data_IF_751354880802
#
_entry.id   IF_751354880802
#
_cell.length_a   1.000
_cell.length_b   1.000
_cell.length_c   1.000
_cell.angle_alpha   90.00
_cell.angle_beta   90.00
_cell.angle_gamma   90.00
#
_symmetry.space_group_name_H-M   'P 1'
#
loop_
_entity.id
_entity.type
_entity.pdbx_description
1 polymer ?
#
# COMPACT_ATOMS: atom_id res chain seq x y z
N UNK A 1 -25.36 -20.08 6.94
CA UNK A 1 -24.32 -19.46 6.81
C UNK A 1 -24.58 -18.01 7.72
N UNK A 2 -23.41 -17.86 8.47
CA UNK A 2 -23.31 -16.83 9.48
C UNK A 2 -22.96 -15.68 8.44
N UNK A 3 -23.14 -14.36 8.58
CA UNK A 3 -22.80 -13.04 7.98
C UNK A 3 -22.65 -12.25 9.14
N UNK A 4 -21.72 -11.12 9.37
CA UNK A 4 -21.78 -9.42 10.01
C UNK A 4 -21.63 -8.13 8.94
N UNK A 5 -22.67 -7.55 9.30
CA UNK A 5 -22.57 -6.50 8.37
C UNK A 5 -21.42 -5.57 9.02
N UNK A 6 -19.98 -5.26 8.12
CA UNK A 6 -19.15 -4.82 7.96
C UNK A 6 -18.97 -3.17 7.16
N UNK A 7 -19.18 -2.41 8.15
CA UNK A 7 -19.22 -0.97 7.72
C UNK A 7 -17.43 -0.53 7.62
N UNK A 8 -17.47 0.01 6.02
CA UNK A 8 -16.23 1.06 5.60
C UNK A 8 -16.14 2.41 5.67
N UNK A 9 -14.71 2.30 5.97
CA UNK A 9 -14.78 4.16 6.28
C UNK A 9 -15.18 4.61 4.56
N UNK A 10 -15.58 4.58 3.59
CA UNK A 10 -16.23 4.99 2.31
C UNK A 10 -18.35 5.41 2.81
N UNK A 11 -18.50 4.58 3.67
CA UNK A 11 -19.90 4.89 4.22
C UNK A 11 -20.81 3.61 3.85
N UNK A 12 -20.07 2.60 2.77
CA UNK A 12 -20.92 1.67 2.44
C UNK A 12 -20.78 0.53 3.59
N UNK A 13 -21.80 -0.39 3.49
CA UNK A 13 -21.88 -1.50 4.49
C UNK A 13 -22.17 -2.74 3.60
N UNK A 14 -21.41 -4.37 4.17
CA UNK A 14 -21.43 -5.45 3.10
C UNK A 14 -21.75 -6.28 4.41
N UNK A 15 -22.33 -7.26 3.76
CA UNK A 15 -22.43 -8.54 4.78
C UNK A 15 -21.76 -9.57 4.68
N UNK A 16 -20.40 -9.36 5.18
CA UNK A 16 -19.64 -10.21 5.17
C UNK A 16 -19.27 -11.75 5.61
N UNK A 17 -19.12 -12.92 4.79
CA UNK A 17 -19.51 -14.51 5.01
C UNK A 17 -18.41 -14.33 6.64
N UNK A 18 -19.32 -14.93 7.55
CA UNK A 18 -18.29 -15.47 8.39
C UNK A 18 -18.45 -16.92 8.60
N UNK A 19 -16.70 -17.44 8.49
CA UNK A 19 -16.63 -18.78 8.12
C UNK A 19 -16.36 -19.77 9.62
N UNK A 20 -17.38 -20.02 10.70
CA UNK A 20 -17.00 -20.63 11.66
C UNK A 20 -17.31 -22.35 11.37
N UNK A 21 -17.26 -23.01 10.19
CA UNK A 21 -16.81 -24.60 10.34
C UNK A 21 -16.28 -24.95 8.65
N UNK A 22 -15.96 -26.00 8.58
CA UNK A 22 -15.98 -26.61 7.22
C UNK A 22 -17.11 -26.55 5.90
N UNK A 23 -18.79 -26.67 6.18
CA UNK A 23 -19.48 -26.29 5.59
C UNK A 23 -18.94 -24.81 5.08
N UNK A 24 -19.56 -23.86 5.53
CA UNK A 24 -18.71 -22.79 5.19
C UNK A 24 -17.84 -22.27 4.51
N UNK A 25 -16.43 -22.87 5.19
CA UNK A 25 -15.62 -23.02 4.01
C UNK A 25 -15.39 -23.69 2.26
N UNK A 26 -16.19 -24.86 2.40
CA UNK A 26 -16.66 -25.59 1.47
C UNK A 26 -17.58 -25.04 -0.03
N UNK A 27 -18.88 -24.24 1.16
CA UNK A 27 -19.89 -23.18 0.65
C UNK A 27 -18.89 -22.14 -0.45
N UNK A 28 -18.03 -21.10 0.48
CA UNK A 28 -17.19 -20.30 -1.01
C UNK A 28 -16.45 -21.05 -1.65
N UNK A 29 -15.82 -22.07 -1.33
CA UNK A 29 -15.17 -22.87 -2.23
C UNK A 29 -16.38 -23.13 -3.24
N UNK A 30 -17.15 -23.69 -3.30
CA UNK A 30 -18.37 -24.17 -4.32
C UNK A 30 -18.59 -22.97 -4.89
N UNK A 31 -18.43 -21.89 -4.10
CA UNK A 31 -18.90 -20.68 -5.51
C UNK A 31 -17.58 -20.14 -6.33
N UNK A 32 -16.59 -20.75 -6.21
CA UNK A 32 -15.29 -20.66 -6.85
C UNK A 32 -14.68 -19.28 -6.40
N UNK A 33 -14.66 -18.86 -5.33
CA UNK A 33 -13.42 -18.64 -3.96
C UNK A 33 -12.74 -19.30 -3.40
N UNK A 34 -11.86 -19.29 -4.43
CA UNK A 34 -10.39 -19.74 -3.93
C UNK A 34 -9.43 -18.97 -3.27
N UNK A 35 -9.45 -17.78 -3.70
CA UNK A 35 -8.76 -16.54 -2.79
C UNK A 35 -9.39 -16.14 -1.61
N UNK A 36 -9.04 -16.47 -0.04
CA UNK A 36 -9.82 -16.27 0.66
C UNK A 36 -8.60 -15.27 1.67
N UNK A 37 -9.70 -13.94 1.59
CA UNK A 37 -8.93 -12.82 2.13
C UNK A 37 -9.64 -11.98 3.15
N UNK A 38 -9.80 -12.11 4.53
CA UNK A 38 -10.38 -12.06 5.46
C UNK A 38 -9.92 -10.86 6.07
N UNK A 39 -10.83 -9.77 6.54
CA UNK A 39 -10.57 -8.74 7.49
C UNK A 39 -9.88 -9.13 9.10
N UNK A 40 -8.96 -7.85 9.55
CA UNK A 40 -8.31 -8.43 10.92
C UNK A 40 -8.57 -8.21 12.18
N UNK A 41 -10.09 -9.60 11.94
CA UNK A 41 -11.08 -9.25 12.76
C UNK A 41 -11.54 -10.06 12.69
N UNK A 42 -12.46 -10.28 14.59
CA UNK A 42 -13.57 -11.75 14.34
C UNK A 42 -14.34 -10.92 14.65
N UNK A 43 -15.74 -11.69 14.08
CA UNK A 43 -17.00 -11.06 14.20
C UNK A 43 -17.52 -10.92 15.29
N UNK A 44 -17.20 -11.57 16.60
CA UNK A 44 -17.41 -11.30 18.09
C UNK A 44 -17.19 -9.18 17.99
N UNK A 45 -15.89 -8.71 17.45
CA UNK A 45 -15.57 -7.23 17.50
C UNK A 45 -15.26 -6.89 16.08
N UNK A 46 -16.05 -5.99 15.70
CA UNK A 46 -15.73 -5.67 14.14
C UNK A 46 -15.14 -4.48 14.01
N UNK A 47 -14.69 -4.02 15.07
CA UNK A 47 -14.20 -2.48 15.52
C UNK A 47 -12.53 -2.67 15.81
N UNK A 48 -11.85 -3.91 16.55
CA UNK A 48 -10.52 -3.64 17.34
C UNK A 48 -10.27 -5.09 16.65
N UNK A 49 -8.97 -4.67 15.78
CA UNK A 49 -8.13 -6.02 14.98
C UNK A 49 -7.53 -6.72 16.13
N UNK A 50 -7.32 -8.37 15.71
CA UNK A 50 -7.09 -8.91 16.71
C UNK A 50 -5.58 -9.71 16.36
N UNK A 51 -5.09 -8.93 14.71
CA UNK A 51 -4.04 -9.05 13.72
C UNK A 51 -3.40 -7.78 13.88
N UNK A 52 -1.93 -7.84 13.82
CA UNK A 52 -0.98 -6.86 13.55
C UNK A 52 -0.59 -7.41 11.76
N UNK A 53 -0.87 -7.39 10.85
CA UNK A 53 -0.29 -7.39 9.72
C UNK A 53 1.15 -6.74 9.20
N UNK A 54 1.75 -7.61 8.73
CA UNK A 54 3.21 -7.06 8.15
C UNK A 54 3.39 -8.06 6.99
N UNK A 55 3.25 -6.79 5.69
CA UNK A 55 3.21 -7.57 4.31
C UNK A 55 4.66 -6.95 3.47
N UNK A 56 5.59 -7.74 3.17
CA UNK A 56 6.48 -7.14 3.05
C UNK A 56 6.00 -8.21 1.14
N UNK A 57 5.98 -6.07 0.60
CA UNK A 57 5.38 -6.14 -0.90
C UNK A 57 7.35 -5.76 -1.50
N UNK A 58 7.52 -6.94 -2.29
CA UNK A 58 9.30 -6.72 -3.09
C UNK A 58 8.57 -5.65 -4.58
N UNK A 59 9.23 -4.55 -4.84
CA UNK A 59 9.56 -4.01 -6.01
C UNK A 59 10.25 -5.08 -6.84
N UNK A 60 9.83 -4.51 -7.69
CA UNK A 60 10.44 -5.67 -9.27
C UNK A 60 11.89 -5.68 -9.40
N UNK A 61 12.94 -7.01 -9.58
CA UNK A 61 13.93 -6.86 -9.67
C UNK A 61 14.67 -7.11 -8.10
N UNK A 62 14.00 -7.57 -7.00
CA UNK A 62 14.15 -8.11 -5.65
C UNK A 62 14.38 -9.60 -6.10
N UNK A 63 15.16 -9.79 -5.17
CA UNK A 63 15.11 -11.48 -5.11
C UNK A 63 14.16 -12.34 -4.05
N UNK A 64 14.46 -13.21 -4.07
CA UNK A 64 13.86 -14.13 -2.76
C UNK A 64 14.48 -13.62 -1.49
N UNK A 65 15.50 -14.11 -1.95
CA UNK A 65 16.72 -13.85 -0.88
C UNK A 65 16.77 -12.95 -0.19
N UNK A 66 16.73 -11.62 -0.76
CA UNK A 66 16.55 -10.46 -0.44
C UNK A 66 15.02 -10.16 0.37
N UNK A 67 14.31 -10.66 -0.19
CA UNK A 67 13.22 -10.18 0.41
C UNK A 67 13.01 -11.24 2.07
N UNK A 68 13.90 -12.44 1.98
CA UNK A 68 13.90 -13.08 3.33
C UNK A 68 14.74 -12.53 4.10
N UNK A 69 15.93 -11.66 3.99
CA UNK A 69 16.68 -10.66 4.90
C UNK A 69 16.08 -10.00 5.24
N UNK A 70 14.97 -8.82 4.49
CA UNK A 70 14.01 -8.53 5.07
C UNK A 70 13.13 -8.77 5.98
N UNK A 71 12.28 -10.62 5.91
CA UNK A 71 11.75 -10.71 7.30
C UNK A 71 12.85 -10.72 8.05
N UNK A 72 14.05 -11.23 7.93
CA UNK A 72 14.99 -11.28 9.18
C UNK A 72 15.16 -10.15 9.74
N UNK A 73 15.00 -9.06 9.29
CA UNK A 73 15.09 -7.71 9.68
C UNK A 73 13.66 -7.33 10.68
N UNK A 74 12.44 -7.70 10.06
CA UNK A 74 11.08 -7.64 10.70
C UNK A 74 10.98 -8.61 11.75
N UNK A 75 11.70 -9.94 11.88
CA UNK A 75 12.02 -10.64 12.94
C UNK A 75 12.69 -10.42 14.23
N UNK A 76 14.23 -9.48 13.98
CA UNK A 76 15.13 -8.78 14.79
C UNK A 76 13.73 -7.61 15.55
N UNK A 77 13.19 -6.79 14.77
CA UNK A 77 12.53 -5.58 15.50
C UNK A 77 11.14 -6.54 16.10
N UNK A 78 10.21 -7.33 15.68
CA UNK A 78 9.68 -8.25 16.80
C UNK A 78 9.86 -8.89 17.87
N UNK A 79 11.18 -9.27 17.75
CA UNK A 79 11.96 -9.70 19.12
C UNK A 79 12.02 -8.70 20.29
N UNK A 80 13.20 -7.70 19.34
CA UNK A 80 13.28 -6.50 20.56
C UNK A 80 12.37 -6.03 20.97
N UNK A 81 10.63 -6.00 20.72
CA UNK A 81 9.51 -5.54 21.54
C UNK A 81 8.56 -6.84 21.62
N UNK A 82 8.87 -7.70 22.35
CA UNK A 82 8.39 -8.92 22.78
C UNK A 82 7.71 -9.23 21.90
N UNK A 83 7.54 -9.47 20.59
CA UNK A 83 6.21 -9.75 19.70
C UNK A 83 6.51 -10.88 18.88
N UNK A 84 5.52 -12.12 18.72
CA UNK A 84 5.96 -13.56 18.09
C UNK A 84 5.09 -12.92 16.76
N UNK A 85 6.01 -13.18 15.81
CA UNK A 85 5.99 -13.37 14.31
C UNK A 85 5.51 -14.35 13.00
N UNK A 86 4.32 -14.84 12.91
CA UNK A 86 4.21 -15.79 12.43
C UNK A 86 4.15 -15.57 11.18
N UNK A 87 5.81 -16.26 9.74
CA UNK A 87 5.59 -15.93 8.71
C UNK A 87 5.13 -17.16 7.83
N UNK A 88 4.51 -16.52 6.52
CA UNK A 88 3.87 -17.28 5.68
C UNK A 88 4.34 -17.15 4.41
N UNK A 89 4.40 -17.43 3.36
CA UNK A 89 4.65 -16.62 2.04
C UNK A 89 2.75 -16.45 1.79
N UNK A 90 3.17 -15.28 0.46
CA UNK A 90 1.79 -14.75 0.35
C UNK A 90 1.08 -15.43 -0.54
N UNK A 91 1.64 -16.65 -1.22
CA UNK A 91 1.16 -17.31 -2.51
C UNK A 91 1.44 -16.49 -3.53
N UNK A 92 2.08 -15.40 -3.93
CA UNK A 92 2.38 -14.97 -4.79
C UNK A 92 3.93 -14.16 -4.80
N UNK A 93 4.24 -13.23 -4.19
CA UNK A 93 5.86 -12.74 -4.84
C UNK A 93 6.21 -12.20 -3.17
N UNK A 94 5.29 -12.20 -2.18
CA UNK A 94 5.64 -11.53 -0.94
C UNK A 94 5.67 -12.33 0.20
N UNK A 95 6.09 -12.05 1.52
CA UNK A 95 5.92 -12.69 2.52
C UNK A 95 5.12 -12.20 3.48
N UNK A 96 4.10 -12.73 4.40
CA UNK A 96 2.98 -12.23 5.39
C UNK A 96 3.71 -12.50 6.67
N UNK A 97 3.76 -11.96 7.43
CA UNK A 97 4.14 -11.64 8.79
C UNK A 97 2.59 -11.43 9.74
N UNK A 98 2.40 -12.30 10.30
CA UNK A 98 1.40 -11.77 11.24
C UNK A 98 1.39 -11.91 12.67
N UNK A 99 1.10 -11.06 13.78
CA UNK A 99 1.40 -11.38 15.38
C UNK A 99 -0.11 -11.37 15.29
N UNK A 100 -0.85 -12.00 16.73
CA UNK A 100 -2.30 -12.26 17.41
C UNK A 100 -1.74 -11.29 18.75
N UNK A 101 -2.21 -10.46 18.34
CA UNK A 101 -2.65 -9.44 19.38
C UNK A 101 -3.80 -8.73 19.93
N UNK A 102 -4.20 -8.76 21.44
CA UNK A 102 -5.42 -8.57 21.87
C UNK A 102 -6.26 -7.20 21.31
N UNK A 103 -7.43 -7.93 20.83
CA UNK A 103 -8.62 -6.62 20.69
C UNK A 103 -8.90 -5.58 21.23
N UNK A 104 -7.89 -4.50 21.63
CA UNK A 104 -8.04 -3.96 22.43
C UNK A 104 -7.85 -2.09 22.11
N UNK A 105 -7.02 -2.29 21.00
CA UNK A 105 -6.87 -1.08 20.22
C UNK A 105 -7.94 -1.08 18.89
N UNK A 106 -8.04 0.52 18.50
CA UNK A 106 -8.97 0.38 17.03
C UNK A 106 -7.66 0.04 15.45
N UNK A 107 -8.59 0.37 14.63
CA UNK A 107 -7.73 0.15 13.35
C UNK A 107 -6.28 0.96 12.88
N UNK A 108 -6.78 2.33 13.75
CA UNK A 108 -6.07 3.30 13.65
C UNK A 108 -4.57 3.39 14.51
N UNK A 109 -5.30 2.83 15.56
CA UNK A 109 -3.77 2.46 16.76
C UNK A 109 -2.60 1.48 16.02
N UNK A 110 -3.72 0.37 15.60
CA UNK A 110 -3.02 -0.96 15.12
C UNK A 110 -2.21 -0.38 13.82
N UNK A 111 -2.67 0.62 13.06
CA UNK A 111 -2.27 0.80 11.60
C UNK A 111 -0.71 1.55 12.17
N UNK A 112 -0.85 2.54 13.04
CA UNK A 112 -0.06 3.53 13.56
C UNK A 112 1.19 2.72 14.35
N UNK A 113 0.95 1.53 15.15
CA UNK A 113 1.79 0.33 15.35
C UNK A 113 2.90 0.10 14.09
N UNK A 114 1.82 -0.68 13.32
CA UNK A 114 2.76 -1.01 11.96
C UNK A 114 3.42 -0.01 10.89
N UNK A 115 2.74 1.16 11.37
CA UNK A 115 4.10 2.22 10.82
C UNK A 115 5.37 2.37 11.06
N UNK A 116 4.96 2.17 12.66
CA UNK A 116 6.15 2.81 13.88
C UNK A 116 7.55 1.60 13.19
N UNK A 117 6.76 0.26 13.43
CA UNK A 117 7.57 -0.90 12.91
C UNK A 117 8.34 -1.07 11.59
N UNK A 118 8.15 -0.64 10.90
CA UNK A 118 8.06 -0.48 9.20
C UNK A 118 9.07 0.52 9.13
N UNK A 119 9.23 1.63 9.68
CA UNK A 119 9.86 2.74 9.91
C UNK A 119 11.12 2.13 10.88
N UNK A 120 10.96 1.23 11.43
CA UNK A 120 12.02 1.02 12.46
C UNK A 120 12.84 -0.37 11.68
N UNK A 121 12.11 -1.04 10.87
CA UNK A 121 12.43 -1.98 9.92
C UNK A 121 13.87 -0.95 8.94
N UNK A 122 12.46 -0.45 8.50
CA UNK A 122 13.81 0.66 7.30
C UNK A 122 15.05 1.15 8.01
N UNK A 123 15.12 1.88 9.10
CA UNK A 123 16.04 2.31 9.94
C UNK A 123 17.19 1.29 9.89
N UNK A 124 17.04 -0.06 10.45
CA UNK A 124 17.59 -1.09 10.34
C UNK A 124 18.48 -1.74 9.03
N UNK A 125 17.51 -1.43 8.35
CA UNK A 125 17.88 -2.25 6.98
C UNK A 125 17.12 -1.09 5.58
N UNK A 126 18.79 0.04 5.36
CA UNK A 126 18.12 1.29 4.65
C UNK A 126 17.71 0.67 3.00
N UNK A 127 18.92 -0.44 2.95
CA UNK A 127 19.08 -0.87 1.55
C UNK A 127 17.83 -1.48 1.15
N UNK A 128 17.40 -2.38 1.81
CA UNK A 128 16.50 -3.32 1.59
C UNK A 128 15.21 -3.01 1.83
N UNK A 129 14.48 -2.46 2.87
CA UNK A 129 13.25 -2.04 3.78
C UNK A 129 12.68 -0.40 2.88
N UNK A 130 11.84 -0.81 2.89
CA UNK A 130 11.25 0.93 2.64
C UNK A 130 9.48 1.07 3.30
N UNK A 131 9.60 2.08 4.01
CA UNK A 131 8.11 2.50 4.36
C UNK A 131 7.45 3.00 3.38
N UNK A 132 8.12 3.71 2.22
CA UNK A 132 7.47 4.72 1.53
C UNK A 132 6.42 4.20 0.80
N UNK A 133 4.98 5.18 0.67
CA UNK A 133 3.90 4.23 0.62
C UNK A 133 3.81 4.93 -1.32
N UNK A 134 4.11 5.92 -1.54
CA UNK A 134 4.74 6.24 -2.87
C UNK A 134 5.41 5.30 -3.81
N UNK A 135 5.02 4.61 -4.33
CA UNK A 135 5.60 4.18 -5.50
C UNK A 135 7.06 4.14 -6.48
N UNK A 136 7.02 5.90 -6.86
CA UNK A 136 7.80 6.22 -7.48
C UNK A 136 9.39 6.60 -6.17
N UNK A 137 8.94 6.37 -5.03
CA UNK A 137 10.03 6.80 -3.92
C UNK A 137 10.24 5.03 -3.15
N UNK A 138 9.56 3.86 -3.95
CA UNK A 138 10.05 2.70 -3.05
C UNK A 138 11.07 1.94 -4.11
N UNK A 139 11.97 1.44 -3.00
CA UNK A 139 13.36 0.63 -3.26
C UNK A 139 13.43 -0.74 -2.54
N UNK A 140 13.77 -1.78 -2.96
CA UNK A 140 13.68 -2.77 -2.53
C UNK A 140 12.41 -3.85 -1.56
N UNK A 141 12.22 -3.92 -0.35
CA UNK A 141 11.06 -4.20 -0.20
C UNK A 141 9.91 -3.10 0.60
N UNK A 142 8.56 -3.02 0.13
CA UNK A 142 7.98 -2.25 0.89
C UNK A 142 7.25 -3.28 2.45
N UNK A 143 7.36 -2.88 3.09
CA UNK A 143 6.81 -3.05 4.74
C UNK A 143 5.21 -2.21 4.33
N UNK A 144 4.63 -3.07 3.96
CA UNK A 144 2.82 -2.22 3.91
C UNK A 144 2.48 -2.61 4.98
N UNK A 145 1.93 -1.70 5.76
CA UNK A 145 1.49 -1.44 7.10
C UNK A 145 0.11 -0.54 6.78
N UNK A 146 -0.12 -0.76 5.51
CA UNK A 146 -1.77 0.06 4.96
C UNK A 146 -2.56 -1.45 5.77
N UNK A 147 -2.26 -2.57 5.43
CA UNK A 147 -2.78 -3.52 5.77
C UNK A 147 -3.71 -4.21 7.17
N UNK A 148 -2.81 -2.73 7.87
CA UNK A 148 -3.93 -3.05 9.11
C UNK A 148 -5.27 -1.55 8.86
N UNK A 149 -5.26 -1.23 7.93
CA UNK A 149 -6.59 -0.52 7.64
C UNK A 149 -7.62 -0.73 7.66
N UNK A 150 -8.71 -0.36 8.08
CA UNK A 150 -10.20 -1.01 8.06
C UNK A 150 -10.75 -1.74 6.79
N UNK A 151 -10.37 -1.12 5.67
CA UNK A 151 -11.11 -1.58 4.73
C UNK A 151 -10.06 -2.26 3.88
N UNK A 152 -8.76 -3.23 4.94
CA UNK A 152 -7.97 -3.74 3.97
C UNK A 152 -8.15 -5.38 4.35
N UNK A 153 -8.01 -6.32 3.57
CA UNK A 153 -7.64 -7.49 3.63
C UNK A 153 -6.66 -8.00 3.12
N UNK A 154 -6.20 -9.26 3.76
CA UNK A 154 -4.72 -9.93 3.49
C UNK A 154 -5.63 -11.49 3.30
N UNK A 155 -4.93 -12.01 2.34
CA UNK A 155 -5.12 -13.40 2.18
C UNK A 155 -4.58 -14.43 3.18
N UNK A 156 -5.50 -15.00 3.81
CA UNK A 156 -5.58 -16.21 4.65
C UNK A 156 -4.26 -17.68 4.25
N UNK A 157 -4.03 -18.12 5.82
CA UNK A 157 -3.23 -18.76 5.67
C UNK A 157 -3.58 -20.00 4.73
N UNK A 158 -3.48 -20.72 4.09
CA UNK A 158 -3.91 -22.01 3.02
C UNK A 158 -4.82 -21.75 2.16
N UNK A 159 -4.61 -20.46 1.75
CA UNK A 159 -5.52 -19.58 0.68
C UNK A 159 -4.92 -19.97 -0.78
N UNK A 160 -5.52 -20.61 -1.88
CA UNK A 160 -4.81 -20.68 -3.09
C UNK A 160 -4.98 -19.05 -3.77
N UNK A 161 -3.97 -19.14 -4.58
CA UNK A 161 -4.09 -17.72 -5.15
C UNK A 161 -4.33 -18.35 -6.72
N UNK A 162 -4.76 -17.41 -7.69
CA UNK A 162 -5.05 -17.47 -9.16
C UNK A 162 -3.78 -17.32 -9.93
N UNK A 163 -2.93 -17.95 -9.64
CA UNK A 163 -1.72 -17.98 -10.20
C UNK A 163 -1.28 -19.32 -11.30
N UNK A 164 -0.90 -19.55 -12.51
CA UNK A 164 -0.77 -20.72 -13.14
C UNK A 164 -0.63 -21.82 -12.03
N UNK A 165 0.43 -21.74 -11.51
CA UNK A 165 0.69 -23.15 -10.60
C UNK A 165 -0.16 -23.34 -9.42
N UNK A 166 -1.04 -22.43 -9.15
CA UNK A 166 -2.04 -22.36 -8.29
C UNK A 166 -1.31 -22.25 -6.76
N UNK A 167 -0.56 -21.27 -6.52
CA UNK A 167 0.00 -21.59 -5.20
C UNK A 167 -0.38 -21.60 -3.69
N UNK A 168 -0.11 -21.60 -2.98
CA UNK A 168 -0.56 -21.08 -1.64
C UNK A 168 -0.12 -20.31 -0.80
N UNK A 169 -0.65 -19.82 -0.26
CA UNK A 169 -0.31 -18.72 1.39
C UNK A 169 0.00 -19.91 2.35
N UNK A 170 1.53 -20.21 2.62
CA UNK A 170 1.38 -21.67 3.17
C UNK A 170 2.13 -20.84 4.21
N UNK A 171 1.84 -21.43 5.48
CA UNK A 171 2.50 -20.85 7.35
C UNK A 171 4.05 -21.70 6.98
N UNK A 172 4.45 -21.00 7.60
CA UNK A 172 6.10 -21.53 7.59
C UNK A 172 6.47 -21.27 9.43
N UNK A 173 7.35 -22.16 9.94
CA UNK A 173 8.31 -21.35 10.60
C UNK A 173 9.39 -20.47 10.25
N UNK A 174 10.25 -19.94 10.96
CA UNK A 174 10.97 -18.77 10.67
C UNK A 174 12.33 -19.86 10.04
N UNK A 175 12.37 -20.62 10.58
CA UNK A 175 13.66 -21.41 9.90
C UNK A 175 13.27 -22.44 8.37
N UNK A 176 12.11 -22.64 8.30
CA UNK A 176 11.70 -22.93 7.01
C UNK A 176 11.64 -21.75 6.37
N UNK A 177 11.42 -20.56 6.04
CA UNK A 177 11.44 -19.71 5.71
C UNK A 177 12.75 -18.91 5.35
N UNK A 178 13.64 -19.30 5.82
CA UNK A 178 14.85 -18.81 5.42
C UNK A 178 15.20 -19.92 4.23
N UNK A 179 14.97 -21.14 4.20
CA UNK A 179 15.44 -21.95 3.39
C UNK A 179 14.33 -22.14 2.11
N UNK A 180 13.35 -21.57 2.27
CA UNK A 180 12.05 -21.96 1.58
C UNK A 180 12.64 -21.30 -0.05
N UNK A 181 11.73 -22.51 -0.87
CA UNK A 181 11.36 -21.74 -2.58
C UNK A 181 10.03 -21.67 -2.31
N UNK A 182 8.93 -20.24 -2.72
CA UNK A 182 7.58 -20.34 -2.49
C UNK A 182 7.11 -20.83 -3.82
N UNK A 183 7.97 -21.35 -4.52
CA UNK A 183 7.41 -22.17 -5.75
C UNK A 183 6.68 -23.40 -5.47
N UNK A 184 7.56 -24.00 -4.09
CA UNK A 184 7.58 -25.38 -3.66
C UNK A 184 6.01 -25.19 -3.13
N UNK A 185 5.29 -24.34 -2.69
CA UNK A 185 4.25 -24.55 -2.14
C UNK A 185 2.89 -24.22 -3.59
N UNK A 186 2.47 -25.62 -3.64
CA UNK A 186 1.06 -25.70 -4.60
C UNK A 186 0.18 -26.27 -3.79
N UNK A 187 -1.24 -25.82 -4.72
CA UNK A 187 -2.24 -27.04 -4.81
C UNK A 187 -1.66 -28.27 -4.38
N UNK A 188 -0.71 -28.74 -4.91
CA UNK A 188 -0.73 -30.12 -5.47
C UNK A 188 0.33 -30.91 -4.57
N UNK A 189 1.07 -29.96 -3.47
CA UNK A 189 2.38 -30.32 -2.88
C UNK A 189 1.94 -30.06 -1.08
N UNK A 190 0.99 -28.91 -0.56
CA UNK A 190 1.07 -28.55 0.10
C UNK A 190 -0.16 -29.87 1.23
N UNK A 191 -1.25 -30.43 0.39
CA UNK A 191 -1.94 -31.18 1.32
C UNK A 191 -0.46 -32.28 1.73
N UNK A 192 0.20 -33.40 1.18
CA UNK A 192 1.27 -34.25 1.89
C UNK A 192 2.07 -33.18 3.11
N UNK A 193 2.42 -32.16 2.80
CA UNK A 193 3.10 -31.36 3.66
C UNK A 193 2.39 -31.34 4.83
N UNK A 194 1.05 -30.79 4.33
CA UNK A 194 0.86 -30.67 5.79
C UNK A 194 -0.05 -31.47 6.86
N UNK A 195 -0.08 -32.80 5.77
CA UNK A 195 0.07 -33.97 6.41
C UNK A 195 0.76 -34.73 7.15
N UNK A 196 2.53 -34.16 6.75
CA UNK A 196 3.56 -34.96 7.38
C UNK A 196 4.42 -33.76 8.61
N UNK A 197 3.75 -32.40 8.72
CA UNK A 197 4.45 -31.87 9.57
C UNK A 197 3.07 -30.96 10.38
N UNK A 198 1.84 -31.37 10.38
CA UNK A 198 0.70 -30.17 10.52
C UNK A 198 1.11 -28.91 10.01
N UNK A 199 0.51 -28.03 11.05
CA UNK A 199 0.12 -26.45 10.79
C UNK A 199 1.01 -25.63 11.80
N UNK A 200 2.20 -25.22 10.72
CA UNK A 200 3.04 -24.23 12.04
C UNK A 200 2.23 -23.16 12.38
N UNK A 201 0.92 -22.62 12.49
CA UNK A 201 0.38 -21.66 12.71
C UNK A 201 -0.17 -22.51 13.95
N UNK A 202 -0.53 -23.30 14.39
CA UNK A 202 -1.67 -24.08 15.20
C UNK A 202 -1.42 -23.35 16.65
N UNK A 203 -0.08 -22.43 16.88
CA UNK A 203 -0.47 -21.72 18.66
C UNK A 203 -0.89 -20.90 18.44
N UNK A 204 -1.12 -20.07 16.98
CA UNK A 204 -0.94 -18.80 17.09
C UNK A 204 -2.18 -17.70 17.86
N UNK A 205 -3.51 -18.61 18.13
CA UNK A 205 -4.34 -17.71 18.87
C UNK A 205 -3.93 -18.01 20.53
N UNK A 206 -3.01 -18.73 20.59
CA UNK A 206 -2.13 -18.64 22.37
C UNK A 206 -1.30 -17.60 22.27
N UNK A 207 -0.79 -16.95 21.60
CA UNK A 207 0.24 -16.36 21.55
C UNK A 207 0.06 -14.60 21.45
N UNK A 208 -0.87 -14.06 22.33
CA UNK A 208 -1.31 -12.93 22.38
C UNK A 208 -0.34 -11.73 23.28
N UNK A 209 -0.53 -11.11 21.78
CA UNK A 209 0.79 -9.98 21.66
C UNK A 209 0.00 -8.77 21.89
N UNK A 210 0.70 -7.59 22.97
CA UNK A 210 0.17 -6.08 22.91
C UNK A 210 1.24 -5.35 22.23
N UNK A 211 0.23 -4.19 21.73
CA UNK A 211 1.25 -3.36 20.65
C UNK A 211 1.39 -1.96 21.83
N UNK A 212 1.55 -1.70 22.77
CA UNK A 212 2.22 -0.36 23.67
C UNK A 212 3.25 -0.15 23.23
N UNK A 213 4.39 -0.94 22.99
CA UNK A 213 6.03 -1.04 23.30
C UNK A 213 5.94 -0.38 21.36
N UNK A 214 4.72 -0.58 20.33
CA UNK A 214 4.99 0.04 19.12
C UNK A 214 4.51 1.16 18.97
N UNK A 215 3.46 1.25 20.14
CA UNK A 215 2.79 2.94 20.18
C UNK A 215 3.16 3.77 20.69
N UNK A 216 4.23 3.39 21.59
CA UNK A 216 5.34 4.10 22.61
C UNK A 216 6.85 4.64 21.42
N UNK A 217 6.83 3.60 20.42
CA UNK A 217 8.29 4.06 19.53
C UNK A 217 7.31 4.80 18.52
N UNK A 218 5.84 4.44 18.00
CA UNK A 218 5.36 5.83 17.46
C UNK A 218 5.35 6.95 17.85
N UNK A 219 5.45 7.24 19.17
CA UNK A 219 5.43 8.81 19.63
C UNK A 219 6.67 8.85 19.73
N UNK A 220 7.54 8.67 19.69
CA UNK A 220 8.85 9.16 19.57
C UNK A 220 9.60 9.44 18.28
N UNK A 221 8.62 8.78 16.98
CA UNK A 221 9.23 8.62 15.70
C UNK A 221 8.51 10.32 14.94
N UNK A 222 7.17 10.25 15.36
CA UNK A 222 6.01 11.40 14.99
C UNK A 222 6.71 12.77 15.59
N UNK A 223 7.41 13.20 16.34
CA UNK A 223 8.23 14.58 15.79
C UNK A 223 9.52 14.86 15.33
N UNK A 224 9.51 13.65 15.09
CA UNK A 224 11.30 13.76 13.64
C UNK A 224 10.72 13.77 12.55
N UNK A 225 9.39 12.83 12.21
CA UNK A 225 9.23 13.06 10.78
C UNK A 225 8.56 14.16 10.83
N UNK A 226 7.63 15.05 11.63
CA UNK A 226 7.27 15.95 11.30
C UNK A 226 8.53 17.07 11.01
N UNK A 227 9.44 17.46 11.80
CA UNK A 227 10.37 18.54 11.42
C UNK A 227 11.59 17.77 10.61
N UNK A 228 11.54 16.87 9.99
CA UNK A 228 11.69 16.39 8.68
C UNK A 228 10.81 16.68 7.55
N UNK A 229 9.73 16.67 7.72
CA UNK A 229 8.91 17.37 6.51
C UNK A 229 8.61 18.98 6.99
N UNK A 230 8.89 19.33 7.95
CA UNK A 230 8.71 21.05 8.13
C UNK A 230 10.59 20.75 6.91
N UNK A 231 11.45 20.70 7.39
CA UNK A 231 12.92 20.94 6.69
C UNK A 231 12.37 20.63 5.02
N UNK A 232 12.02 19.57 4.81
CA UNK A 232 11.66 19.55 2.98
C UNK A 232 10.66 20.35 2.74
N UNK A 233 9.35 20.90 3.27
CA UNK A 233 8.78 22.10 2.75
C UNK A 233 10.12 23.69 3.02
N UNK A 234 10.69 23.37 3.38
CA UNK A 234 11.33 24.79 3.70
C UNK A 234 12.76 25.01 2.70
N UNK A 235 13.08 23.96 2.10
CA UNK A 235 14.28 23.17 1.16
C UNK A 235 13.74 24.07 -0.03
N UNK A 236 14.34 24.45 -0.92
CA UNK A 236 14.58 25.83 -2.01
C UNK A 236 13.24 24.52 -3.18
N UNK A 237 11.99 24.52 -2.81
CA UNK A 237 11.86 24.67 -4.44
C UNK A 237 12.59 24.51 -5.64
N UNK A 238 12.55 23.49 -6.16
CA UNK A 238 13.23 23.71 -7.73
C UNK A 238 11.68 24.60 -8.54
N UNK A 239 11.93 25.46 -8.69
CA UNK A 239 10.99 26.42 -9.52
C UNK A 239 10.60 25.91 -11.03
N UNK A 240 9.42 24.96 -10.42
CA UNK A 240 8.94 24.47 -11.11
C UNK A 240 7.18 25.25 -11.51
N UNK A 241 6.82 25.66 -12.70
CA UNK A 241 5.28 26.57 -13.19
C UNK A 241 4.19 25.32 -13.88
N UNK A 242 3.73 24.92 -13.60
CA UNK A 242 2.29 24.92 -14.47
C UNK A 242 2.00 25.79 -15.10
N UNK A 243 2.05 25.42 -17.17
CA UNK A 243 2.07 26.29 -17.95
C UNK A 243 0.71 26.38 -19.03
N UNK A 244 0.18 24.52 -18.84
CA UNK A 244 -0.82 24.20 -19.46
C UNK A 244 -1.25 22.93 -18.80
N UNK A 245 -2.42 22.81 -18.47
CA UNK A 245 -3.40 21.65 -18.42
C UNK A 245 -5.04 21.63 -19.20
N UNK A 246 -4.65 20.54 -19.60
CA UNK A 246 -5.89 19.85 -20.64
C UNK A 246 -6.62 18.68 -20.26
N UNK A 247 -7.85 18.35 -21.09
CA UNK A 247 -8.47 16.61 -20.96
C UNK A 247 -7.49 15.80 -21.56
N UNK A 248 -7.40 16.56 -22.87
CA UNK A 248 -6.58 15.77 -23.85
C UNK A 248 -4.83 15.88 -24.10
N UNK A 249 -3.79 14.90 -24.35
CA UNK A 249 -2.44 15.20 -24.32
C UNK A 249 -2.12 15.92 -25.43
N UNK A 250 -2.90 16.46 -26.85
CA UNK A 250 -2.62 17.43 -28.07
C UNK A 250 -3.00 18.71 -27.62
N UNK A 251 -3.84 19.11 -26.46
CA UNK A 251 -4.30 20.35 -26.20
C UNK A 251 -3.49 20.99 -25.08
N UNK A 252 -2.88 20.15 -23.96
CA UNK A 252 -1.81 20.51 -23.49
C UNK A 252 -0.23 20.54 -24.29
N UNK A 253 -0.01 19.85 -25.04
CA UNK A 253 1.36 19.99 -25.78
C UNK A 253 0.79 21.62 -26.87
N UNK A 254 0.00 21.70 -27.23
CA UNK A 254 -0.12 23.09 -27.92
C UNK A 254 -0.09 24.16 -27.36
N UNK A 255 -0.71 24.14 -25.84
CA UNK A 255 -0.20 25.17 -24.13
C UNK A 255 1.21 25.35 -24.13
N UNK A 256 1.64 24.10 -24.54
CA UNK A 256 3.69 24.22 -23.87
C UNK A 256 4.04 24.95 -25.33
N UNK A 257 3.43 25.10 -26.82
CA UNK A 257 3.67 25.77 -28.00
C UNK A 257 4.27 27.25 -27.92
N UNK A 258 2.83 27.13 -27.03
CA UNK A 258 1.72 29.00 -27.14
C UNK A 258 2.87 29.31 -25.80
N UNK A 259 3.46 29.00 -24.90
CA UNK A 259 4.31 29.00 -23.88
C UNK A 259 5.71 29.83 -24.23
N UNK A 260 6.47 28.74 -25.18
CA UNK A 260 7.52 28.47 -25.78
C UNK A 260 7.62 29.63 -26.28
N UNK A 261 6.53 30.38 -27.27
CA UNK A 261 6.68 31.47 -28.33
C UNK A 261 6.48 32.95 -27.37
N UNK A 262 5.67 32.69 -26.31
CA UNK A 262 5.94 33.70 -25.40
C UNK A 262 6.74 34.11 -24.67
N UNK A 263 7.76 33.46 -23.98
CA UNK A 263 9.03 33.26 -23.94
C UNK A 263 10.51 32.40 -24.91
N UNK A 264 10.33 33.47 -25.48
CA UNK A 264 11.43 33.04 -26.78
C UNK A 264 13.45 32.89 -26.10
N UNK A 265 13.18 33.74 -25.08
CA UNK A 265 14.26 33.84 -24.56
C UNK A 265 15.18 32.89 -23.69
N UNK A 266 13.61 32.44 -22.77
CA UNK A 266 14.22 31.33 -21.81
C UNK A 266 14.15 30.01 -22.72
N UNK A 267 13.56 29.22 -23.96
CA UNK A 267 13.43 28.41 -23.97
C UNK A 267 15.02 27.67 -24.72
N UNK A 268 16.17 28.44 -25.11
CA UNK A 268 16.91 27.94 -25.18
C UNK A 268 18.27 27.72 -24.06
N UNK A 269 17.75 28.02 -22.47
CA UNK A 269 17.77 27.55 -21.24
C UNK A 269 17.33 26.43 -20.80
N UNK A 270 16.61 25.97 -21.65
CA UNK A 270 15.64 24.70 -21.41
C UNK A 270 16.11 23.39 -22.24
N UNK A 271 16.72 22.13 -21.61
CA UNK A 271 16.82 21.12 -21.49
C UNK A 271 15.11 20.02 -21.98
N UNK A 272 15.34 19.31 -22.92
CA UNK A 272 14.46 18.54 -23.21
C UNK A 272 13.22 17.91 -21.28
N UNK A 273 14.44 17.62 -20.48
CA UNK A 273 13.96 16.93 -19.35
C UNK A 273 13.54 18.04 -18.30
N UNK A 274 13.59 19.62 -18.51
CA UNK A 274 13.02 20.69 -18.00
C UNK A 274 11.69 20.86 -18.34
N UNK A 275 11.09 19.55 -19.40
CA UNK A 275 9.76 20.18 -19.80
C UNK A 275 8.94 18.79 -19.34
N UNK A 276 7.99 18.80 -18.15
CA UNK A 276 7.67 17.98 -17.53
C UNK A 276 5.59 17.35 -17.65
N UNK A 277 5.83 16.31 -18.37
CA UNK A 277 4.25 16.04 -18.79
C UNK A 277 3.69 15.06 -17.33
N UNK A 278 3.05 15.36 -17.10
CA UNK A 278 2.07 14.76 -16.17
C UNK A 278 1.02 14.01 -16.60
N UNK A 279 0.56 12.63 -16.17
CA UNK A 279 -0.91 12.12 -16.55
C UNK A 279 -1.45 12.40 -15.15
N UNK A 280 -2.35 12.86 -14.94
CA UNK A 280 -3.30 12.54 -13.46
C UNK A 280 -4.57 11.67 -14.05
N UNK A 281 -4.65 10.91 -13.47
CA UNK A 281 -5.67 9.94 -13.29
C UNK A 281 -6.63 10.41 -12.54
N UNK A 282 -7.69 10.50 -12.47
CA UNK A 282 -9.19 10.42 -11.54
C UNK A 282 -9.85 9.49 -11.46
N UNK A 283 -10.79 9.28 -10.62
CA UNK A 283 -11.65 7.68 -10.59
C UNK A 283 -12.29 7.51 -12.18
N UNK A 284 -12.64 8.94 -12.66
CA UNK A 284 -13.81 9.09 -13.89
C UNK A 284 -13.12 9.20 -15.14
N UNK A 285 -12.00 10.41 -14.97
CA UNK A 285 -11.37 11.23 -15.89
C UNK A 285 -9.65 11.13 -15.82
N UNK A 286 -9.13 11.23 -17.20
CA UNK A 286 -7.72 11.39 -17.07
C UNK A 286 -7.84 12.80 -17.80
N UNK A 287 -6.70 13.68 -17.42
CA UNK A 287 -6.33 14.93 -17.84
C UNK A 287 -4.55 15.40 -17.73
N UNK A 288 -3.91 15.61 -18.59
CA UNK A 288 -2.62 16.49 -19.13
C UNK A 288 -2.70 17.61 -18.09
N UNK A 289 -1.40 17.60 -17.33
CA UNK A 289 -0.51 18.83 -17.01
C UNK A 289 0.86 19.37 -17.94
N UNK A 290 0.84 20.14 -18.35
CA UNK A 290 2.42 20.32 -18.46
C UNK A 290 2.89 21.66 -17.67
N UNK A 291 4.27 21.35 -17.01
CA UNK A 291 5.34 21.88 -16.07
C UNK A 291 6.81 22.24 -16.53
N UNK A 292 6.97 23.61 -16.64
CA UNK A 292 8.62 23.79 -16.92
C UNK A 292 9.27 24.04 -15.37
N UNK A 293 10.34 22.86 -15.76
CA UNK A 293 11.46 23.41 -14.26
C UNK A 293 12.25 24.34 -15.00
N UNK A 294 12.41 25.50 -14.12
CA UNK A 294 13.49 26.78 -14.21
C UNK A 294 14.70 26.55 -13.60
N UNK A 295 14.95 25.42 -13.31
CA UNK A 295 16.17 25.40 -12.50
C UNK A 295 17.67 26.16 -13.43
N UNK A 296 17.65 25.62 -14.54
CA UNK A 296 18.57 26.71 -15.45
C UNK A 296 18.52 27.88 -15.79
N UNK A 297 17.41 28.60 -15.61
CA UNK A 297 16.81 30.18 -15.64
C UNK A 297 17.32 30.59 -14.53
N UNK A 298 18.41 31.83 -14.99
CA UNK A 298 18.24 32.85 -13.86
C UNK A 298 17.14 33.19 -12.88
N UNK A 299 17.74 33.53 -11.69
CA UNK A 299 16.38 34.08 -10.95
C UNK A 299 15.81 35.27 -11.36
N UNK A 300 16.29 36.26 -11.94
CA UNK A 300 16.04 37.09 -12.48
C UNK A 300 15.39 37.68 -13.82
N UNK A 301 15.38 36.15 -14.34
CA UNK A 301 14.79 35.79 -15.91
C UNK A 301 13.29 34.69 -16.06
N UNK A 302 13.36 34.43 -14.40
CA UNK A 302 12.29 33.35 -14.66
C UNK A 302 10.83 34.52 -14.64
N UNK A 303 10.23 33.68 -15.54
CA UNK A 303 8.63 34.19 -15.60
C UNK A 303 7.96 34.03 -14.31
N UNK A 304 6.82 35.08 -14.09
CA UNK A 304 6.29 34.77 -13.13
C UNK A 304 5.10 33.61 -13.28
N UNK A 305 4.70 32.86 -12.60
CA UNK A 305 3.65 31.53 -12.21
C UNK A 305 2.30 32.09 -13.13
N UNK A 306 1.83 32.24 -13.95
CA UNK A 306 0.42 32.61 -14.37
C UNK A 306 -0.44 31.37 -14.89
N UNK A 307 -1.68 31.62 -15.10
CA UNK A 307 -2.85 31.27 -15.32
C UNK A 307 -2.46 30.20 -16.49
N UNK A 308 -2.35 28.59 -16.54
CA UNK A 308 -1.80 27.63 -17.63
C UNK A 308 -3.04 27.89 -18.81
N UNK A 309 -2.58 27.94 -20.28
CA UNK A 309 -3.19 27.81 -21.04
C UNK A 309 -2.75 26.84 -22.30
N UNK A 310 -3.88 25.73 -22.27
CA UNK A 310 -5.32 25.55 -21.83
C UNK A 310 -5.08 25.76 -19.93
N UNK A 311 -6.12 26.42 -19.43
CA UNK A 311 -6.70 26.08 -18.29
C UNK A 311 -7.77 25.42 -17.63
N UNK A 312 -7.91 23.93 -17.96
CA UNK A 312 -8.64 22.97 -17.73
C UNK A 312 -9.15 22.72 -15.82
N UNK A 313 -10.59 23.17 -16.12
CA UNK A 313 -10.52 22.88 -14.31
C UNK A 313 -11.56 21.44 -14.53
N UNK A 314 -10.66 20.78 -13.94
CA UNK A 314 -11.37 19.20 -13.15
C UNK A 314 -12.78 19.42 -12.30
N UNK A 315 -12.53 20.55 -11.66
CA UNK A 315 -13.21 20.81 -10.68
C UNK A 315 -14.94 21.01 -11.40
N UNK A 316 -15.41 21.69 -12.38
CA UNK A 316 -16.28 22.22 -12.87
C UNK A 316 -16.65 20.79 -13.51
N UNK A 317 -15.96 19.76 -13.97
CA UNK A 317 -16.67 18.83 -14.97
C UNK A 317 -17.25 17.72 -13.75
N UNK A 318 -16.65 17.93 -12.51
CA UNK A 318 -17.43 17.12 -11.70
C UNK A 318 -18.59 17.73 -11.07
N UNK A 319 -18.64 18.69 -11.00
CA UNK A 319 -20.06 19.60 -10.19
C UNK A 319 -20.91 19.12 -11.50
N UNK A 320 -20.52 19.12 -12.74
CA UNK A 320 -21.36 19.11 -14.18
C UNK A 320 -22.26 17.69 -14.17
N UNK A 321 -21.56 16.44 -13.63
CA UNK A 321 -21.65 15.44 -13.85
C UNK A 321 -22.64 14.82 -12.38
N UNK A 322 -22.00 15.17 -11.31
CA UNK A 322 -23.10 15.41 -10.39
C UNK A 322 -24.31 15.60 -10.35
N UNK A 323 -24.44 17.49 -11.22
CA UNK A 323 -25.92 17.70 -11.22
C UNK A 323 -26.54 16.53 -12.21
N UNK A 324 -25.89 16.41 -13.29
CA UNK A 324 -26.40 15.52 -14.47
C UNK A 324 -27.44 13.94 -13.56
N UNK A 325 -26.20 13.13 -12.54
CA UNK A 325 -26.30 12.17 -12.02
C UNK A 325 -27.60 12.13 -10.81
N UNK A 326 -27.66 12.98 -10.37
CA UNK A 326 -28.93 13.63 -9.61
C UNK A 326 -29.90 13.95 -9.99
N UNK A 327 -30.26 15.00 -11.33
CA UNK A 327 -31.55 15.29 -12.15
C UNK A 327 -32.32 13.78 -12.67
N UNK A 328 -31.76 12.76 -12.36
CA UNK A 328 -32.59 11.49 -13.20
C UNK A 328 -33.25 10.60 -12.57
N UNK A 329 -33.04 10.73 -10.84
CA UNK A 329 -33.63 10.43 -9.99
C UNK A 329 -34.86 11.05 -9.27
N UNK A 330 -35.55 12.09 -10.07
CA UNK A 330 -37.20 12.55 -9.78
C UNK A 330 -37.99 12.62 -11.04
N UNK A 331 -38.17 11.55 -11.66
CA UNK A 331 -39.04 11.16 -12.78
C UNK A 331 -39.48 9.66 -12.24
#
# INVERSE_FOLDING_TARGET
LETATFHYPSGRSAEELVVTNRAGLVYAVNLGCIDLNPHAVRAADLDRPDELRIDLDPVPGVTWSQLVDCARAVKSVLDDFGLIGWPKTSGSRGIHIWVRIAPEWPFTQVRRAGLALAREVERRAPAIATSQWQKENRHGVLIDYNQNARDRTTCSAYSVRPTPDARVSFPLTWDELYTSDPHAYTLKTVPALFAERGDPHAGIDDAICRIEPLLALADHQEPEVKAAKKAKAKAPTTPVIPIAQAKEKPDALAGLERWKAAHPAIVPLLAPEHVIVDVNRGRATAWYRIRINLTNVPEDQRPPQGTPDPDYDVKSEWADWFASATGDREQ
#
